data_IF_707974662000
#
_entry.id   IF_707974662000
#
_cell.length_a   1.000
_cell.length_b   1.000
_cell.length_c   1.000
_cell.angle_alpha   90.00
_cell.angle_beta   90.00
_cell.angle_gamma   90.00
#
_symmetry.space_group_name_H-M   'P 1'
#
loop_
_entity.id
_entity.type
_entity.pdbx_description
1 polymer ?
#
# COMPACT_ATOMS: atom_id res chain seq x y z
N UNK A 1 -67.92 -22.47 24.66
CA UNK A 1 -67.82 -23.94 25.01
C UNK A 1 -66.31 -24.07 25.51
N UNK A 2 -65.75 -24.29 27.02
CA UNK A 2 -64.48 -24.82 27.61
C UNK A 2 -62.95 -24.22 27.16
N UNK A 3 -62.12 -23.37 27.79
CA UNK A 3 -61.63 -23.71 29.04
C UNK A 3 -60.66 -22.98 29.70
N UNK A 4 -60.41 -21.91 31.14
CA UNK A 4 -59.86 -22.23 31.93
C UNK A 4 -58.35 -22.56 32.32
N UNK A 5 -58.02 -21.56 33.36
CA UNK A 5 -57.04 -21.69 33.87
C UNK A 5 -55.27 -21.23 33.48
N UNK A 6 -54.48 -20.62 34.36
CA UNK A 6 -54.71 -19.57 35.65
C UNK A 6 -53.11 -19.18 35.66
N UNK A 7 -52.52 -18.15 36.12
CA UNK A 7 -51.99 -17.31 36.76
C UNK A 7 -50.47 -17.99 36.87
N UNK A 8 -49.70 -16.87 36.76
CA UNK A 8 -48.26 -16.45 37.36
C UNK A 8 -47.93 -14.90 37.40
N UNK A 9 -47.69 -14.35 38.83
CA UNK A 9 -47.47 -13.10 39.36
C UNK A 9 -45.91 -13.05 40.09
N UNK A 10 -45.03 -12.23 39.20
CA UNK A 10 -44.43 -12.05 40.06
C UNK A 10 -43.27 -10.13 39.79
N UNK A 11 -43.85 -9.45 40.15
CA UNK A 11 -42.88 -8.31 40.74
C UNK A 11 -41.71 -7.43 39.82
N UNK A 12 -42.33 -6.63 39.87
CA UNK A 12 -41.46 -5.08 39.38
C UNK A 12 -39.91 -4.85 38.86
N UNK A 13 -39.27 -3.37 38.75
CA UNK A 13 -39.36 -3.13 37.35
C UNK A 13 -38.23 -2.79 37.18
N UNK A 14 -37.43 -2.63 36.16
CA UNK A 14 -36.25 -1.91 35.09
C UNK A 14 -36.70 -0.92 34.38
N UNK A 15 -36.99 0.51 34.83
CA UNK A 15 -36.62 1.61 34.15
C UNK A 15 -35.31 2.00 34.07
N UNK A 16 -34.63 1.71 32.65
CA UNK A 16 -33.61 2.84 32.74
C UNK A 16 -32.72 1.94 31.76
N UNK A 17 -32.72 2.71 30.75
CA UNK A 17 -31.84 3.06 29.26
C UNK A 17 -32.85 2.91 28.26
N UNK A 18 -33.06 3.67 28.02
CA UNK A 18 -33.35 4.57 26.15
C UNK A 18 -33.22 6.59 26.95
N UNK A 19 -32.17 7.08 26.81
CA UNK A 19 -32.46 8.41 26.88
C UNK A 19 -30.20 9.07 27.18
N UNK A 20 -29.92 9.12 26.57
CA UNK A 20 -28.28 9.96 26.73
C UNK A 20 -28.00 10.39 25.47
N UNK A 21 -28.68 10.60 24.04
CA UNK A 21 -27.93 11.45 23.24
C UNK A 21 -28.73 12.85 23.05
N UNK A 22 -28.58 13.67 22.90
CA UNK A 22 -29.01 15.34 22.49
C UNK A 22 -29.12 15.87 23.70
N UNK A 23 -27.84 16.12 24.34
CA UNK A 23 -27.79 17.86 25.29
C UNK A 23 -26.21 17.83 25.95
N UNK A 24 -25.53 19.00 24.64
CA UNK A 24 -24.62 19.50 25.22
C UNK A 24 -23.99 21.03 24.45
N UNK A 25 -25.14 21.66 24.67
CA UNK A 25 -25.07 22.94 23.41
C UNK A 25 -25.79 23.81 24.91
N UNK A 26 -24.70 24.68 25.36
CA UNK A 26 -25.16 26.26 26.31
C UNK A 26 -24.65 25.73 27.57
N UNK A 27 -23.58 26.47 27.69
CA UNK A 27 -22.78 26.70 28.88
C UNK A 27 -23.83 27.53 30.05
N UNK A 28 -23.91 27.21 30.77
CA UNK A 28 -23.67 27.67 32.08
C UNK A 28 -23.35 26.79 33.44
N UNK A 29 -22.31 27.90 34.52
CA UNK A 29 -21.91 27.85 35.12
C UNK A 29 -22.52 27.28 36.44
N UNK A 30 -22.09 26.24 37.38
CA UNK A 30 -22.22 26.45 38.81
C UNK A 30 -21.59 25.30 39.59
N UNK A 31 -21.63 25.76 40.82
CA UNK A 31 -20.39 25.56 41.54
C UNK A 31 -20.73 24.44 43.27
N UNK A 32 -20.49 24.46 43.98
CA UNK A 32 -20.32 22.95 45.32
C UNK A 32 -20.42 21.79 45.46
N UNK A 33 -18.99 21.48 46.10
CA UNK A 33 -18.88 20.38 46.98
C UNK A 33 -18.84 20.35 48.28
N UNK A 34 -20.18 20.41 48.76
CA UNK A 34 -19.96 20.61 50.16
C UNK A 34 -19.31 19.17 51.30
N UNK A 35 -18.52 19.67 51.94
CA UNK A 35 -17.79 19.06 53.00
C UNK A 35 -18.69 18.00 53.84
N UNK A 36 -18.86 17.25 54.31
CA UNK A 36 -19.36 16.13 55.41
C UNK A 36 -17.83 15.00 56.00
N UNK A 37 -17.92 15.34 56.99
CA UNK A 37 -16.34 14.87 57.46
C UNK A 37 -16.00 13.28 58.11
N UNK A 38 -14.34 13.50 58.20
CA UNK A 38 -13.99 11.84 58.91
C UNK A 38 -14.58 11.04 59.98
N UNK A 39 -14.48 10.01 60.38
CA UNK A 39 -12.93 9.82 60.81
C UNK A 39 -12.25 8.48 60.65
N UNK A 40 -11.09 8.51 60.26
CA UNK A 40 -9.69 7.03 60.47
C UNK A 40 -9.93 6.62 61.64
N UNK A 41 -8.80 4.97 61.70
CA UNK A 41 -7.46 5.17 61.31
C UNK A 41 -7.47 3.34 60.97
N UNK A 42 -6.86 3.14 59.68
CA UNK A 42 -6.44 1.60 60.11
C UNK A 42 -4.31 1.79 59.38
N UNK A 43 -3.26 2.10 60.15
CA UNK A 43 -2.03 2.45 59.85
C UNK A 43 -1.60 1.45 59.32
N UNK A 44 -1.20 0.88 58.03
CA UNK A 44 -0.43 0.45 57.31
C UNK A 44 0.77 0.85 56.44
N UNK A 45 1.86 1.44 56.93
CA UNK A 45 2.72 1.91 56.28
C UNK A 45 2.98 1.46 55.01
N UNK A 46 3.05 2.11 54.01
CA UNK A 46 3.22 1.27 53.00
C UNK A 46 4.21 1.52 52.56
N UNK A 47 5.41 0.62 51.75
CA UNK A 47 6.72 0.61 51.23
C UNK A 47 7.02 1.97 50.20
N UNK A 48 7.76 2.78 50.93
CA UNK A 48 8.15 4.17 49.81
C UNK A 48 8.74 3.37 48.53
N UNK A 49 7.67 2.72 47.58
CA UNK A 49 8.02 2.98 46.31
C UNK A 49 8.44 4.05 45.84
N UNK A 50 10.27 4.63 45.80
CA UNK A 50 10.15 5.95 44.68
C UNK A 50 10.35 5.23 43.06
N UNK A 51 8.85 5.91 42.83
CA UNK A 51 9.04 6.55 41.51
C UNK A 51 9.04 7.54 41.10
N UNK A 52 10.29 7.30 40.59
CA UNK A 52 10.72 8.98 39.99
C UNK A 52 10.01 9.03 38.99
N UNK A 53 8.59 9.88 38.93
CA UNK A 53 7.63 10.19 37.89
C UNK A 53 8.63 10.94 37.16
N UNK A 54 9.36 10.50 36.06
CA UNK A 54 10.11 11.29 34.65
C UNK A 54 8.79 12.27 34.45
N UNK A 55 9.03 13.55 34.59
CA UNK A 55 8.27 14.45 33.94
C UNK A 55 8.08 14.47 32.81
N UNK A 56 6.57 13.86 32.09
CA UNK A 56 6.55 13.75 30.71
C UNK A 56 7.43 15.00 29.90
N UNK A 57 7.28 16.28 30.39
CA UNK A 57 7.80 17.16 29.91
C UNK A 57 9.51 17.34 29.40
N UNK A 58 9.80 16.65 30.37
CA UNK A 58 11.75 16.09 29.85
C UNK A 58 12.28 15.09 29.15
N UNK A 59 10.91 13.97 28.96
CA UNK A 59 10.91 13.01 27.69
C UNK A 59 10.54 13.69 26.58
N UNK A 60 9.56 14.81 26.58
CA UNK A 60 9.50 15.77 25.14
C UNK A 60 10.24 16.53 24.78
N UNK A 61 11.14 17.07 25.58
CA UNK A 61 12.70 18.07 25.83
C UNK A 61 13.80 17.12 25.20
N UNK A 62 13.88 15.53 25.50
CA UNK A 62 14.98 15.00 24.90
C UNK A 62 14.38 14.30 23.17
N UNK A 63 13.34 14.01 22.98
CA UNK A 63 12.54 13.66 22.02
C UNK A 63 13.19 15.20 20.90
N UNK A 64 13.00 16.51 21.18
CA UNK A 64 12.97 17.36 20.33
C UNK A 64 14.39 17.56 20.50
N UNK A 65 15.62 17.70 21.39
CA UNK A 65 17.09 17.10 21.18
C UNK A 65 17.47 16.19 20.67
N UNK A 66 17.36 14.96 19.69
CA UNK A 66 17.34 14.09 18.80
C UNK A 66 16.86 14.48 17.80
N UNK A 67 16.08 15.43 17.24
CA UNK A 67 15.90 15.94 15.97
C UNK A 67 16.67 16.60 15.75
N UNK A 68 17.00 16.57 14.19
CA UNK A 68 17.86 17.15 13.30
C UNK A 68 17.54 19.19 13.15
N UNK A 69 18.69 20.03 12.87
CA UNK A 69 18.57 21.40 12.87
C UNK A 69 16.99 21.34 11.79
N UNK A 70 17.27 20.92 10.71
CA UNK A 70 16.22 20.89 9.83
C UNK A 70 14.92 20.55 10.28
N UNK A 71 14.66 19.46 11.33
CA UNK A 71 13.24 19.22 11.48
C UNK A 71 13.08 19.97 12.69
N UNK A 72 13.89 20.54 13.71
CA UNK A 72 13.53 21.60 14.60
C UNK A 72 13.24 22.81 14.19
N UNK A 73 13.79 23.11 12.83
CA UNK A 73 13.16 24.16 12.17
C UNK A 73 11.55 24.03 11.84
N UNK A 74 11.67 22.92 11.11
CA UNK A 74 10.10 22.53 10.47
C UNK A 74 9.34 22.44 11.95
N UNK A 75 9.65 22.02 12.93
CA UNK A 75 8.61 22.04 13.80
C UNK A 75 8.41 23.25 14.74
N UNK A 76 9.48 24.47 14.54
CA UNK A 76 9.05 25.76 15.02
C UNK A 76 8.61 26.61 13.73
N UNK A 77 7.88 26.40 12.69
CA UNK A 77 6.95 27.01 11.89
C UNK A 77 5.93 26.26 12.23
N UNK A 78 6.13 25.08 12.33
CA UNK A 78 4.48 24.47 12.76
C UNK A 78 3.92 24.74 13.64
N UNK A 79 4.70 24.51 14.39
CA UNK A 79 4.16 25.92 15.86
C UNK A 79 3.74 27.03 15.84
N UNK A 80 4.62 28.22 14.95
CA UNK A 80 4.01 29.55 14.68
C UNK A 80 2.86 29.33 14.00
N UNK A 81 2.92 28.61 12.80
CA UNK A 81 1.42 28.30 12.00
C UNK A 81 0.18 27.88 12.73
N UNK A 82 0.61 26.45 13.88
CA UNK A 82 -0.63 26.47 15.18
C UNK A 82 -1.02 27.57 15.46
N UNK A 83 -0.16 28.52 16.31
CA UNK A 83 -0.74 29.10 17.04
C UNK A 83 -0.93 30.50 16.41
N UNK A 84 -1.08 30.51 15.16
CA UNK A 84 -2.61 31.51 14.27
C UNK A 84 -3.29 31.38 14.25
N UNK A 85 -3.66 29.61 14.16
CA UNK A 85 -4.79 29.39 13.98
C UNK A 85 -5.96 29.59 15.18
N UNK A 86 -7.46 30.05 14.70
CA UNK A 86 -8.41 30.22 15.93
C UNK A 86 -7.88 29.18 16.86
N UNK A 87 -8.99 29.64 18.22
CA UNK A 87 -9.02 28.56 19.08
C UNK A 87 -9.63 27.52 18.88
N UNK A 88 -10.80 27.59 18.36
CA UNK A 88 -11.65 26.28 17.80
C UNK A 88 -10.85 25.45 17.05
N UNK A 89 -10.09 26.30 15.76
CA UNK A 89 -9.43 25.25 15.21
C UNK A 89 -7.68 24.42 15.68
N UNK A 90 -7.17 25.28 16.66
CA UNK A 90 -6.72 24.75 17.78
C UNK A 90 -6.59 23.80 18.50
N UNK A 91 -8.50 23.71 18.92
CA UNK A 91 -8.90 22.69 19.79
C UNK A 91 -9.50 21.44 19.04
N UNK A 92 -9.35 21.55 17.79
CA UNK A 92 -9.75 20.47 16.65
C UNK A 92 -8.43 19.75 16.51
N UNK A 93 -7.62 20.02 16.58
CA UNK A 93 -6.30 19.84 15.91
C UNK A 93 -5.75 18.96 17.41
N UNK A 94 -6.02 19.35 18.35
CA UNK A 94 -5.60 18.56 19.65
C UNK A 94 -6.69 17.36 19.84
N UNK A 95 -8.41 17.11 19.98
CA UNK A 95 -9.00 16.60 19.39
C UNK A 95 -8.51 15.23 18.80
N UNK A 96 -8.20 16.09 17.46
CA UNK A 96 -7.81 15.03 16.29
C UNK A 96 -6.70 13.94 16.49
N UNK A 97 -5.42 14.37 17.31
CA UNK A 97 -4.58 14.18 17.98
C UNK A 97 -4.38 13.07 19.19
N UNK A 98 -5.31 13.24 19.84
CA UNK A 98 -5.76 12.52 21.00
C UNK A 98 -6.44 11.44 20.41
N UNK A 99 -7.46 11.15 19.41
CA UNK A 99 -8.39 10.25 18.57
C UNK A 99 -6.77 9.47 17.75
N UNK A 100 -6.02 10.06 17.34
CA UNK A 100 -4.85 9.47 16.32
C UNK A 100 -3.79 8.25 17.28
N UNK A 101 -3.71 9.00 19.02
CA UNK A 101 -3.43 8.55 20.19
C UNK A 101 -3.69 7.65 20.51
N UNK A 102 -5.19 7.12 21.03
CA UNK A 102 -6.17 6.38 21.54
C UNK A 102 -5.89 5.05 20.03
N UNK A 103 -6.25 5.89 18.85
CA UNK A 103 -6.04 4.46 17.80
C UNK A 103 -4.65 3.70 17.75
N UNK A 104 -3.64 4.32 18.09
CA UNK A 104 -2.43 3.66 18.15
C UNK A 104 -2.08 2.17 18.62
N UNK A 105 -3.01 2.87 20.06
CA UNK A 105 -3.01 1.54 21.26
C UNK A 105 -4.27 0.78 20.80
N UNK A 106 -5.12 0.86 20.06
CA UNK A 106 -6.63 0.21 19.18
C UNK A 106 -6.01 -0.52 17.83
N UNK A 107 -5.01 -0.38 17.83
CA UNK A 107 -4.41 -1.52 16.36
C UNK A 107 -4.11 -0.50 15.03
N UNK A 108 -4.46 0.49 15.41
CA UNK A 108 -4.01 2.14 14.36
C UNK A 108 -4.28 2.19 13.01
N UNK A 109 -5.94 1.60 12.89
CA UNK A 109 -6.91 1.60 11.64
C UNK A 109 -7.24 3.08 11.13
N UNK A 110 -7.58 4.08 11.92
CA UNK A 110 -7.66 5.45 11.75
C UNK A 110 -5.90 6.24 11.27
N UNK A 111 -4.74 5.93 11.80
CA UNK A 111 -3.25 5.99 11.16
C UNK A 111 -2.80 5.08 9.92
N UNK A 112 -3.21 4.35 9.99
CA UNK A 112 -3.07 3.79 8.48
C UNK A 112 -4.05 4.32 7.57
N UNK A 113 -5.25 4.56 7.45
CA UNK A 113 -6.00 4.82 6.53
C UNK A 113 -5.47 6.35 6.31
N UNK A 114 -5.09 7.20 7.33
CA UNK A 114 -4.81 8.59 6.62
C UNK A 114 -2.91 8.28 6.40
N UNK A 115 -2.83 7.56 6.48
CA UNK A 115 -1.26 7.34 5.62
C UNK A 115 -1.65 6.73 4.49
N UNK A 116 -2.26 5.81 3.78
CA UNK A 116 -2.74 5.41 3.00
C UNK A 116 -3.42 6.41 2.10
N UNK A 117 -3.89 7.56 2.91
CA UNK A 117 -5.11 8.43 2.13
C UNK A 117 -3.69 9.48 1.49
N UNK A 118 -2.86 9.95 2.44
CA UNK A 118 -1.25 11.11 2.25
C UNK A 118 -0.26 10.57 0.93
N UNK A 119 -0.36 9.00 1.04
CA UNK A 119 0.23 8.11 0.09
C UNK A 119 -0.70 8.22 -1.97
N UNK A 120 -2.12 8.12 -1.30
CA UNK A 120 -2.78 8.45 -2.80
C UNK A 120 -2.78 9.74 -2.74
N UNK A 121 -3.05 11.08 -2.09
CA UNK A 121 -2.94 12.12 -2.36
C UNK A 121 -1.47 12.65 -3.35
N UNK A 122 -0.18 11.88 -3.11
CA UNK A 122 0.49 12.08 -4.05
C UNK A 122 0.55 11.32 -5.18
N UNK A 123 -0.33 10.21 -5.44
CA UNK A 123 -1.04 10.12 -7.23
C UNK A 123 -1.96 10.85 -7.69
N UNK A 124 -2.11 12.22 -7.48
CA UNK A 124 -3.05 13.00 -7.79
C UNK A 124 -2.40 14.23 -8.25
N UNK A 125 -3.19 14.73 -9.72
CA UNK A 125 -2.19 15.70 -10.38
C UNK A 125 -2.50 17.33 -9.59
N UNK A 126 -1.14 17.76 -10.03
CA UNK A 126 -1.41 19.05 -9.28
C UNK A 126 -2.98 19.80 -8.68
N UNK A 127 -3.55 20.15 -10.10
CA UNK A 127 -4.90 20.32 -10.42
C UNK A 127 -6.05 19.52 -9.82
N UNK A 128 -5.48 18.49 -9.32
CA UNK A 128 -6.74 17.25 -8.60
C UNK A 128 -6.33 18.05 -6.61
N UNK A 129 -5.27 17.87 -6.47
CA UNK A 129 -5.23 18.13 -5.15
C UNK A 129 -5.85 19.53 -4.70
N UNK A 130 -5.15 20.42 -5.79
CA UNK A 130 -5.61 21.94 -5.79
C UNK A 130 -7.48 21.53 -5.11
N UNK A 131 -8.55 21.41 -6.08
CA UNK A 131 -9.99 21.02 -6.27
C UNK A 131 -9.79 20.09 -5.02
N UNK A 132 -9.44 19.46 -4.38
CA UNK A 132 -9.68 19.28 -2.96
C UNK A 132 -9.02 20.11 -1.65
N UNK A 133 -8.37 20.57 -2.29
CA UNK A 133 -7.88 21.24 -0.78
C UNK A 133 -9.42 22.60 -1.08
N UNK A 134 -9.29 22.88 -1.99
CA UNK A 134 -10.65 24.34 -1.79
C UNK A 134 -11.94 23.80 -1.13
N UNK A 135 -12.31 22.40 -1.39
CA UNK A 135 -13.84 21.94 -0.74
C UNK A 135 -13.71 21.90 0.48
N UNK A 136 -14.56 22.52 1.18
CA UNK A 136 -14.23 23.02 2.79
C UNK A 136 -15.81 21.88 3.36
N UNK A 137 -16.84 21.37 2.56
CA UNK A 137 -18.05 20.52 3.05
C UNK A 137 -17.06 19.12 2.74
N UNK A 138 -17.15 18.42 4.14
CA UNK A 138 -16.65 17.07 3.88
C UNK A 138 -17.54 15.81 3.15
N UNK A 139 -18.44 16.13 3.09
CA UNK A 139 -19.61 15.38 2.03
C UNK A 139 -19.23 15.33 0.59
N UNK A 140 -19.07 16.81 0.23
CA UNK A 140 -18.45 17.04 -1.49
C UNK A 140 -17.27 16.41 -1.69
N UNK A 141 -16.30 16.86 -0.39
CA UNK A 141 -15.04 16.13 -0.36
C UNK A 141 -14.75 14.72 -0.41
N UNK A 142 -15.48 13.93 0.12
CA UNK A 142 -15.58 12.66 -0.45
C UNK A 142 -16.10 12.45 -1.90
N UNK A 143 -17.23 13.31 -2.17
CA UNK A 143 -17.29 12.99 -3.31
C UNK A 143 -16.22 13.41 -4.82
N UNK A 144 -15.83 14.41 -4.36
CA UNK A 144 -14.80 14.55 -5.46
C UNK A 144 -13.67 13.37 -4.83
N UNK A 145 -13.10 12.64 -3.88
CA UNK A 145 -12.47 11.65 -3.69
C UNK A 145 -12.78 10.18 -4.56
N UNK A 146 -13.90 10.34 -4.18
CA UNK A 146 -15.06 8.87 -4.77
C UNK A 146 -14.72 8.80 -6.50
N UNK A 147 -14.96 10.19 -7.10
CA UNK A 147 -14.91 10.67 -8.25
C UNK A 147 -13.30 10.57 -9.52
N UNK A 148 -12.48 10.87 -8.44
CA UNK A 148 -11.16 10.78 -8.69
C UNK A 148 -10.51 9.25 -8.31
N UNK A 149 -11.18 8.56 -7.74
CA UNK A 149 -10.30 7.15 -7.36
C UNK A 149 -11.49 6.47 -8.60
N UNK A 150 -12.46 6.50 -8.71
CA UNK A 150 -13.36 6.02 -9.69
C UNK A 150 -12.10 6.14 -11.20
N UNK A 151 -11.76 7.34 -11.58
CA UNK A 151 -11.27 7.79 -12.96
C UNK A 151 -9.39 7.57 -12.79
N UNK A 152 -9.41 7.30 -11.81
CA UNK A 152 -8.19 6.16 -11.83
C UNK A 152 -8.01 5.00 -11.80
N UNK A 153 -9.18 4.38 -11.38
CA UNK A 153 -9.51 2.60 -11.66
C UNK A 153 -10.26 2.30 -12.72
N UNK A 154 -10.76 3.69 -13.69
CA UNK A 154 -11.45 3.46 -14.89
C UNK A 154 -9.93 3.54 -15.99
N UNK A 155 -9.13 4.38 -16.05
CA UNK A 155 -7.70 4.25 -16.39
C UNK A 155 -6.78 3.15 -16.19
N UNK A 156 -7.24 2.38 -15.37
CA UNK A 156 -6.22 1.35 -14.94
C UNK A 156 -6.60 -0.11 -15.58
N UNK A 157 -8.58 0.10 -15.55
CA UNK A 157 -9.24 -1.21 -16.28
C UNK A 157 -9.18 -1.04 -17.66
N UNK A 158 -9.01 0.59 -18.00
CA UNK A 158 -9.23 0.64 -19.54
C UNK A 158 -7.74 0.94 -20.38
N UNK A 159 -6.87 0.95 -19.32
CA UNK A 159 -5.70 0.42 -19.89
C UNK A 159 -5.70 -1.31 -20.74
N UNK A 160 -5.91 -1.23 -22.13
CA UNK A 160 -5.85 -2.46 -22.19
C UNK A 160 -5.72 -3.80 -21.80
N UNK A 161 -5.68 -4.53 -21.04
CA UNK A 161 -4.93 -5.84 -20.62
C UNK A 161 -4.49 -6.78 -21.46
N UNK A 162 -4.38 -6.25 -23.03
CA UNK A 162 -4.00 -6.44 -24.31
C UNK A 162 -2.57 -5.61 -23.50
N UNK A 163 -1.98 -5.63 -23.08
CA UNK A 163 -0.23 -4.79 -23.01
C UNK A 163 0.21 -5.80 -23.71
N UNK A 164 0.49 -5.84 -25.34
CA UNK A 164 1.63 -6.48 -26.01
C UNK A 164 3.10 -6.48 -25.59
N UNK A 165 3.29 -7.20 -24.40
CA UNK A 165 4.62 -6.59 -23.83
C UNK A 165 5.05 -5.30 -23.85
N UNK A 166 4.37 -4.50 -22.99
CA UNK A 166 4.37 -3.09 -22.99
C UNK A 166 5.86 -2.96 -22.61
N UNK A 167 6.39 -1.97 -23.81
CA UNK A 167 7.81 -1.50 -23.19
C UNK A 167 8.11 -1.19 -22.12
N UNK A 168 9.06 -1.57 -21.38
CA UNK A 168 9.84 -1.08 -20.09
C UNK A 168 9.81 0.12 -19.59
N UNK A 169 9.14 1.51 -19.35
CA UNK A 169 9.15 3.11 -19.52
C UNK A 169 8.42 3.47 -18.25
N UNK A 170 7.20 1.93 -17.74
CA UNK A 170 6.69 2.56 -16.62
C UNK A 170 7.56 2.47 -15.40
N UNK A 171 8.25 2.86 -15.40
CA UNK A 171 9.75 3.25 -14.33
C UNK A 171 9.53 2.93 -12.77
N UNK A 172 8.28 2.46 -12.72
CA UNK A 172 8.20 1.48 -11.51
C UNK A 172 9.01 0.45 -11.36
N UNK A 173 9.97 -0.32 -10.98
CA UNK A 173 11.08 -0.96 -10.75
C UNK A 173 9.87 -2.23 -10.68
N UNK A 174 10.67 -3.26 -11.68
CA UNK A 174 9.76 -4.54 -12.32
C UNK A 174 9.06 -5.19 -11.10
N UNK A 175 8.99 -4.98 -9.83
CA UNK A 175 8.78 -5.73 -8.84
C UNK A 175 7.09 -6.09 -8.63
N UNK A 176 7.36 -7.19 -7.87
CA UNK A 176 5.95 -7.84 -7.82
C UNK A 176 4.60 -6.65 -7.78
N UNK A 177 3.39 -6.69 -8.12
CA UNK A 177 2.43 -5.60 -7.59
C UNK A 177 2.19 -6.51 -6.22
N UNK A 178 2.14 -6.10 -5.05
CA UNK A 178 1.77 -6.33 -3.80
C UNK A 178 3.27 -6.66 -2.94
N UNK A 179 4.15 -6.80 -3.11
CA UNK A 179 5.44 -6.33 -2.79
C UNK A 179 5.70 -5.15 -2.42
N UNK A 180 5.46 -4.27 -1.45
CA UNK A 180 6.20 -2.19 -0.85
C UNK A 180 6.96 -2.64 -1.26
N UNK A 181 7.29 -0.90 -1.74
CA UNK A 181 8.59 -0.99 -2.12
C UNK A 181 9.57 -1.10 -0.63
N UNK A 182 10.69 -1.42 -1.31
CA UNK A 182 11.86 -2.08 -0.50
C UNK A 182 11.88 -3.72 -0.03
N UNK A 183 10.86 -4.11 -0.17
CA UNK A 183 11.03 -5.34 -0.05
C UNK A 183 11.55 -6.39 -0.95
N UNK A 184 12.96 -6.18 -0.93
CA UNK A 184 14.02 -6.93 -2.11
C UNK A 184 15.23 -6.83 -1.28
N UNK A 185 16.01 -7.78 -1.15
CA UNK A 185 17.41 -7.31 -1.07
C UNK A 185 18.37 -6.46 -1.75
N UNK A 186 18.98 -5.76 -0.77
CA UNK A 186 19.87 -5.09 -1.37
C UNK A 186 21.11 -5.44 -1.70
N UNK A 187 22.02 -4.88 -2.30
CA UNK A 187 23.30 -5.99 -3.20
C UNK A 187 24.00 -6.30 -1.77
N UNK A 188 24.60 -5.91 -0.79
CA UNK A 188 25.31 -6.66 -0.21
C UNK A 188 24.42 -7.63 0.87
N UNK A 189 23.30 -7.87 1.18
CA UNK A 189 22.08 -9.01 1.44
C UNK A 189 22.54 -9.94 0.44
N UNK A 190 22.09 -9.90 -0.78
CA UNK A 190 21.87 -10.55 -1.77
C UNK A 190 23.29 -11.26 -1.72
N UNK A 191 24.35 -10.38 -1.88
CA UNK A 191 26.11 -11.20 -2.06
C UNK A 191 25.99 -11.86 -0.89
N UNK A 192 25.64 -11.87 0.54
CA UNK A 192 25.61 -12.61 1.66
C UNK A 192 24.60 -13.89 1.64
N UNK A 193 23.14 -13.92 1.11
CA UNK A 193 22.60 -14.88 0.90
C UNK A 193 22.77 -15.42 -0.05
N UNK A 194 23.45 -15.28 -1.41
CA UNK A 194 24.30 -15.87 -2.45
C UNK A 194 25.30 -16.61 -1.86
N UNK A 195 26.01 -16.01 -0.91
CA UNK A 195 27.15 -16.92 -0.19
C UNK A 195 26.59 -18.07 0.35
N UNK A 196 25.65 -18.41 1.59
CA UNK A 196 25.12 -18.82 1.73
C UNK A 196 24.98 -20.29 0.70
N UNK A 197 24.09 -19.74 0.10
CA UNK A 197 23.31 -20.84 -1.15
C UNK A 197 24.86 -21.43 -1.83
N UNK A 198 25.88 -20.49 -1.91
CA UNK A 198 27.03 -21.26 -2.70
C UNK A 198 27.70 -22.48 -1.76
N UNK A 199 27.50 -21.91 -0.49
CA UNK A 199 28.49 -22.60 0.25
C UNK A 199 27.89 -24.09 0.36
N UNK A 200 26.49 -23.78 0.36
CA UNK A 200 25.32 -25.23 0.04
C UNK A 200 25.41 -26.54 -0.57
N UNK A 201 25.84 -25.66 -1.77
CA UNK A 201 25.96 -26.50 -2.84
C UNK A 201 27.97 -26.57 -3.48
N UNK A 202 28.62 -26.34 -2.58
CA UNK A 202 30.10 -26.55 -3.04
C UNK A 202 30.40 -25.76 -3.91
N UNK A 203 29.68 -24.55 -4.29
CA UNK A 203 29.82 -23.43 -5.19
C UNK A 203 30.95 -22.13 -4.94
N UNK A 204 32.04 -22.56 -4.08
CA UNK A 204 32.86 -21.25 -3.88
C UNK A 204 33.67 -20.86 -5.04
N UNK A 205 33.32 -19.78 -5.16
CA UNK A 205 34.66 -19.16 -6.40
C UNK A 205 35.59 -17.96 -5.10
N UNK A 206 36.43 -17.61 -5.83
CA UNK A 206 37.19 -16.65 -4.37
C UNK A 206 36.60 -15.27 -4.94
N UNK A 207 36.33 -14.76 -4.28
CA UNK A 207 35.08 -13.45 -4.88
C UNK A 207 36.06 -12.10 -4.34
N UNK A 208 36.81 -11.57 -5.18
CA UNK A 208 37.10 -9.94 -5.43
C UNK A 208 36.63 -8.84 -5.99
N UNK A 209 35.69 -9.52 -7.06
CA UNK A 209 35.06 -8.58 -8.06
C UNK A 209 33.70 -8.46 -7.78
N UNK A 210 33.13 -7.35 -7.79
CA UNK A 210 31.76 -7.07 -7.36
C UNK A 210 30.89 -7.41 -8.84
N UNK A 211 31.74 -6.94 -10.07
CA UNK A 211 31.12 -6.87 -11.24
C UNK A 211 30.41 -7.98 -11.81
N UNK A 212 30.22 -9.01 -11.51
CA UNK A 212 30.11 -10.47 -12.35
C UNK A 212 29.00 -11.03 -11.06
N UNK A 213 28.53 -10.42 -10.35
CA UNK A 213 27.54 -10.39 -8.98
C UNK A 213 26.20 -11.04 -9.74
N UNK A 214 25.70 -10.43 -10.90
CA UNK A 214 24.19 -11.19 -11.59
C UNK A 214 24.22 -12.42 -11.84
N UNK A 215 25.28 -12.51 -12.77
CA UNK A 215 25.76 -13.46 -13.57
C UNK A 215 25.86 -14.85 -12.66
N UNK A 216 26.75 -14.45 -11.48
CA UNK A 216 27.07 -15.57 -10.47
C UNK A 216 25.77 -16.01 -9.74
N UNK A 217 25.02 -15.05 -9.51
CA UNK A 217 23.83 -15.18 -8.33
C UNK A 217 22.58 -16.01 -9.42
N UNK A 218 22.90 -15.96 -10.90
CA UNK A 218 21.97 -16.80 -11.36
C UNK A 218 22.41 -18.13 -11.50
N UNK A 219 23.95 -18.37 -11.73
CA UNK A 219 24.36 -19.99 -11.85
C UNK A 219 24.35 -20.68 -10.43
N UNK A 220 24.31 -19.42 -9.33
CA UNK A 220 24.38 -20.48 -7.83
C UNK A 220 23.25 -20.49 -7.63
N UNK A 221 21.81 -19.95 -8.05
CA UNK A 221 20.33 -20.17 -8.18
C UNK A 221 20.14 -21.44 -9.19
N UNK A 222 20.60 -21.77 -10.39
CA UNK A 222 20.14 -22.68 -10.83
C UNK A 222 20.81 -23.91 -10.23
N UNK A 223 22.02 -24.11 -10.00
CA UNK A 223 22.61 -25.50 -9.27
C UNK A 223 21.82 -25.52 -8.03
N UNK A 224 21.53 -24.46 -7.62
CA UNK A 224 20.91 -24.72 -5.87
C UNK A 224 19.98 -25.71 -6.45
N UNK A 225 18.82 -25.25 -7.36
CA UNK A 225 17.46 -25.81 -7.77
C UNK A 225 17.79 -26.99 -7.59
N UNK A 226 18.77 -27.75 -8.86
CA UNK A 226 19.12 -28.30 -9.26
C UNK A 226 19.36 -29.46 -8.94
N UNK A 227 19.94 -29.31 -7.25
CA UNK A 227 21.14 -29.74 -6.39
C UNK A 227 20.21 -30.46 -5.00
N UNK A 228 18.83 -29.67 -4.91
CA UNK A 228 17.73 -29.79 -3.89
C UNK A 228 17.29 -31.24 -4.26
N UNK A 229 17.62 -31.90 -3.47
CA UNK A 229 16.82 -33.07 -2.75
C UNK A 229 15.54 -33.46 -2.82
N UNK A 230 14.71 -32.87 -2.64
CA UNK A 230 13.25 -32.63 -2.87
C UNK A 230 12.47 -31.87 -4.20
N UNK A 231 13.56 -32.12 -5.04
CA UNK A 231 13.37 -30.98 -6.52
C UNK A 231 13.02 -29.40 -6.08
N UNK A 232 12.95 -29.45 -7.41
CA UNK A 232 12.79 -27.70 -7.34
C UNK A 232 11.16 -27.23 -6.84
N UNK A 233 10.44 -27.97 -6.57
CA UNK A 233 9.15 -27.60 -5.82
C UNK A 233 9.43 -27.23 -4.32
N UNK A 234 10.03 -28.06 -3.93
CA UNK A 234 10.76 -27.86 -2.30
C UNK A 234 12.13 -27.27 -2.07
N UNK A 235 12.60 -26.65 -2.87
CA UNK A 235 13.59 -25.59 -2.87
C UNK A 235 13.04 -24.41 -2.52
N UNK A 236 13.45 -23.10 -1.51
CA UNK A 236 14.88 -23.61 -0.85
C UNK A 236 14.24 -24.46 0.25
N UNK A 237 14.48 -25.60 0.87
CA UNK A 237 14.39 -26.68 1.94
C UNK A 237 14.45 -25.74 2.85
N UNK A 238 14.19 -26.28 4.59
CA UNK A 238 13.44 -25.59 5.68
C UNK A 238 15.40 -24.97 6.23
N UNK A 239 16.12 -26.04 5.64
CA UNK A 239 17.45 -26.03 6.59
C UNK A 239 18.06 -24.44 5.82
N UNK A 240 18.24 -24.63 4.45
CA UNK A 240 18.39 -23.76 3.62
C UNK A 240 17.52 -22.35 3.94
N UNK A 241 16.50 -22.20 4.45
CA UNK A 241 15.39 -21.11 4.55
C UNK A 241 16.12 -20.38 6.04
N UNK A 242 16.54 -20.89 7.01
CA UNK A 242 16.94 -20.40 8.10
C UNK A 242 18.32 -20.03 7.90
N UNK A 243 19.38 -21.06 7.13
CA UNK A 243 20.51 -20.14 7.17
C UNK A 243 20.32 -18.69 5.92
N UNK A 244 19.19 -19.26 5.04
CA UNK A 244 18.99 -17.74 4.02
C UNK A 244 18.87 -16.46 5.10
N UNK A 245 17.93 -16.68 6.19
CA UNK A 245 17.10 -15.80 6.95
C UNK A 245 17.94 -15.13 8.06
N UNK A 246 19.32 -16.11 8.64
CA UNK A 246 20.04 -15.47 9.38
C UNK A 246 20.89 -14.62 8.62
N UNK A 247 21.70 -14.92 7.33
CA UNK A 247 22.27 -13.82 6.80
C UNK A 247 21.52 -12.35 6.25
N UNK A 248 19.84 -12.56 6.25
CA UNK A 248 19.56 -11.19 5.49
C UNK A 248 19.79 -10.18 7.45
N UNK A 249 20.21 -9.12 7.13
CA UNK A 249 20.52 -8.07 8.27
C UNK A 249 19.29 -7.25 8.44
N UNK A 250 18.50 -6.87 7.65
CA UNK A 250 17.46 -6.23 8.13
C UNK A 250 16.62 -6.77 9.07
N UNK A 251 16.14 -6.50 10.16
CA UNK A 251 15.05 -6.72 10.45
C UNK A 251 13.51 -6.71 9.82
N UNK A 252 13.13 -5.44 9.00
CA UNK A 252 12.42 -5.72 8.85
C UNK A 252 11.58 -6.66 7.69
N UNK A 253 12.75 -7.46 7.26
CA UNK A 253 12.25 -8.34 6.23
C UNK A 253 12.30 -9.43 7.59
N UNK A 254 13.57 -10.20 7.97
CA UNK A 254 13.31 -10.84 9.01
C UNK A 254 11.40 -10.45 9.78
N UNK A 255 10.95 -9.92 10.40
CA UNK A 255 10.07 -9.74 10.87
C UNK A 255 8.78 -10.32 9.84
N UNK A 256 8.96 -9.70 8.68
CA UNK A 256 7.78 -10.40 7.57
C UNK A 256 8.04 -11.92 6.89
N UNK A 257 8.98 -12.24 7.37
CA UNK A 257 9.28 -13.98 7.10
C UNK A 257 8.86 -14.66 8.64
N UNK A 258 9.17 -14.31 9.61
CA UNK A 258 8.40 -14.39 10.74
C UNK A 258 6.78 -14.14 10.93
N UNK A 259 6.51 -13.64 9.85
CA UNK A 259 4.88 -12.90 10.51
C UNK A 259 3.50 -13.95 9.62
N UNK A 260 4.28 -15.05 8.14
CA UNK A 260 3.76 -15.79 7.60
C UNK A 260 4.06 -16.84 7.09
N UNK A 261 4.17 -18.07 8.64
CA UNK A 261 5.11 -18.76 8.17
C UNK A 261 5.24 -19.82 7.06
N UNK A 262 3.36 -19.73 6.71
CA UNK A 262 3.36 -20.46 5.44
C UNK A 262 4.10 -19.71 3.96
N UNK A 263 3.98 -18.86 4.06
CA UNK A 263 4.34 -18.22 2.58
C UNK A 263 6.00 -18.03 2.99
N UNK A 264 6.71 -18.22 3.66
CA UNK A 264 7.98 -18.27 4.23
C UNK A 264 9.11 -18.23 3.10
N UNK A 265 8.59 -19.62 3.09
CA UNK A 265 9.40 -19.96 1.00
C UNK A 265 9.53 -19.23 0.04
N UNK A 266 8.13 -18.97 -0.09
CA UNK A 266 7.73 -17.94 -1.63
C UNK A 266 8.06 -16.56 -1.25
N UNK A 267 8.01 -15.67 0.20
CA UNK A 267 8.79 -14.79 0.66
C UNK A 267 10.04 -14.82 0.11
N UNK A 268 10.83 -15.76 0.70
CA UNK A 268 12.52 -16.08 0.45
C UNK A 268 12.61 -15.74 -0.89
N UNK A 269 11.71 -16.73 -1.83
CA UNK A 269 12.32 -16.83 -3.44
C UNK A 269 12.16 -15.18 -4.10
N UNK A 270 11.24 -14.89 -3.14
CA UNK A 270 10.47 -13.07 -3.89
C UNK A 270 11.97 -12.27 -3.75
N UNK A 271 12.09 -12.28 -2.52
CA UNK A 271 13.22 -11.59 -2.02
C UNK A 271 14.42 -11.59 -3.09
N UNK A 272 14.88 -12.79 -2.74
CA UNK A 272 16.04 -12.99 -3.93
C UNK A 272 16.05 -12.83 -5.07
N UNK A 273 14.77 -12.83 -5.92
CA UNK A 273 14.49 -12.58 -7.20
C UNK A 273 14.36 -11.13 -7.37
N UNK A 274 13.80 -10.95 -6.71
CA UNK A 274 13.77 -9.15 -6.25
C UNK A 274 15.08 -8.09 -6.50
N UNK A 275 16.11 -8.66 -5.50
CA UNK A 275 17.58 -8.23 -5.42
C UNK A 275 18.34 -8.42 -6.95
N UNK A 276 18.07 -10.05 -7.16
CA UNK A 276 18.61 -9.96 -8.33
C UNK A 276 17.93 -8.77 -9.90
N UNK A 277 17.07 -8.76 -9.75
CA UNK A 277 16.34 -8.06 -10.46
C UNK A 277 16.61 -6.41 -10.14
N UNK A 278 16.83 -5.91 -9.04
CA UNK A 278 17.78 -4.57 -8.61
C UNK A 278 18.50 -4.62 -8.81
N UNK A 279 19.47 -5.73 -8.53
CA UNK A 279 21.13 -5.65 -8.97
C UNK A 279 20.66 -4.76 -10.86
N UNK A 280 20.07 -5.83 -11.44
CA UNK A 280 20.49 -5.79 -12.73
C UNK A 280 20.11 -4.11 -13.13
N UNK A 281 18.64 -3.58 -12.86
CA UNK A 281 18.39 -2.33 -12.64
C UNK A 281 19.49 -1.40 -12.32
N UNK A 282 20.24 -1.34 -11.45
CA UNK A 282 21.50 -0.74 -10.61
C UNK A 282 22.05 -0.45 -11.91
N UNK A 283 22.76 -1.71 -12.53
CA UNK A 283 23.80 -1.87 -13.06
C UNK A 283 23.32 -1.32 -14.94
N UNK A 284 21.96 -0.94 -14.89
CA UNK A 284 21.60 -0.31 -15.98
C UNK A 284 21.14 0.79 -15.93
N UNK A 285 21.13 1.69 -15.01
CA UNK A 285 20.73 2.40 -14.86
C UNK A 285 21.47 3.87 -15.30
N UNK A 286 23.17 3.72 -15.22
CA UNK A 286 23.44 4.58 -16.00
C UNK A 286 23.10 4.67 -17.36
N UNK A 287 22.34 3.39 -17.76
CA UNK A 287 22.22 3.42 -19.49
C UNK A 287 20.95 4.69 -20.04
N UNK A 288 20.16 4.48 -18.25
CA UNK A 288 19.06 5.05 -18.59
C UNK A 288 18.87 6.54 -19.42
N UNK A 289 18.09 7.04 -20.13
CA UNK A 289 18.27 8.40 -20.50
C UNK A 289 17.89 9.43 -19.02
N UNK A 290 18.54 10.45 -18.85
CA UNK A 290 18.52 11.99 -17.81
C UNK A 290 17.56 12.55 -18.12
N UNK A 291 16.67 13.45 -17.44
CA UNK A 291 15.54 14.23 -17.74
C UNK A 291 16.23 14.98 -19.27
N UNK A 292 17.72 15.60 -19.15
CA UNK A 292 18.29 16.60 -20.30
C UNK A 292 17.94 15.61 -21.51
N UNK A 293 18.49 14.09 -21.64
CA UNK A 293 18.35 13.67 -22.69
C UNK A 293 17.51 13.27 -23.09
N UNK A 294 16.02 13.06 -21.97
CA UNK A 294 14.64 13.37 -22.62
C UNK A 294 13.86 14.57 -22.82
N UNK A 295 14.42 15.25 -22.57
CA UNK A 295 14.22 16.96 -22.95
C UNK A 295 15.07 17.32 -24.28
N UNK A 296 16.67 16.67 -24.50
CA UNK A 296 16.66 16.53 -26.03
C UNK A 296 16.29 15.79 -27.01
N UNK A 297 15.43 14.68 -26.66
CA UNK A 297 14.77 13.82 -27.38
C UNK A 297 13.55 14.29 -28.01
N UNK A 298 12.84 15.03 -27.13
CA UNK A 298 11.90 15.83 -27.13
C UNK A 298 11.98 17.08 -28.07
N UNK A 299 12.82 17.62 -27.96
CA UNK A 299 12.86 18.85 -28.59
C UNK A 299 13.45 18.71 -30.19
N UNK A 300 14.20 16.94 -30.21
CA UNK A 300 14.55 16.54 -31.91
C UNK A 300 13.34 16.34 -32.32
N UNK A 301 12.09 16.66 -31.90
CA UNK A 301 10.91 15.78 -32.09
C UNK A 301 10.17 16.95 -33.17
N UNK A 302 9.32 16.66 -34.49
CA UNK A 302 8.79 17.71 -35.23
C UNK A 302 7.57 18.36 -34.16
N UNK A 303 7.23 19.51 -34.75
CA UNK A 303 6.88 20.63 -33.69
C UNK A 303 5.07 19.87 -33.74
N UNK A 304 4.72 18.97 -34.58
CA UNK A 304 3.44 18.54 -34.56
C UNK A 304 3.17 17.19 -33.41
N UNK A 305 4.67 16.46 -33.06
CA UNK A 305 4.67 15.88 -32.24
C UNK A 305 4.70 16.15 -30.68
N UNK A 306 5.70 17.19 -30.92
CA UNK A 306 5.88 17.67 -29.62
C UNK A 306 4.34 18.28 -29.07
N UNK A 307 3.37 19.04 -29.93
CA UNK A 307 2.04 19.43 -29.63
C UNK A 307 1.26 17.97 -28.83
N UNK A 308 1.48 17.31 -29.33
CA UNK A 308 1.09 15.86 -28.85
C UNK A 308 1.07 15.54 -27.88
N UNK A 309 2.33 15.25 -27.98
CA UNK A 309 3.01 14.70 -26.25
C UNK A 309 3.06 15.79 -25.21
N UNK A 310 2.32 17.18 -25.59
CA UNK A 310 2.35 17.84 -24.39
C UNK A 310 0.83 18.00 -23.88
N UNK A 311 -0.19 16.96 -24.62
CA UNK A 311 -1.58 16.93 -23.88
C UNK A 311 -1.01 15.94 -23.47
N UNK A 312 -0.39 14.87 -23.41
CA UNK A 312 -0.13 13.45 -22.32
C UNK A 312 0.18 13.84 -21.14
N UNK A 313 -0.18 12.75 -20.00
CA UNK A 313 0.82 12.67 -18.79
C UNK A 313 1.67 12.68 -19.21
N UNK A 314 2.55 13.12 -18.05
CA UNK A 314 4.14 13.34 -17.74
C UNK A 314 4.58 11.88 -17.88
N UNK A 315 3.90 10.93 -17.18
CA UNK A 315 4.57 9.55 -17.22
C UNK A 315 4.26 9.04 -18.74
N UNK A 316 3.71 8.96 -19.69
CA UNK A 316 3.15 8.72 -20.82
C UNK A 316 3.75 9.50 -22.00
N UNK A 317 4.09 10.53 -21.76
CA UNK A 317 5.00 11.38 -22.27
C UNK A 317 6.65 10.63 -22.48
N UNK A 318 6.74 10.76 -20.67
CA UNK A 318 8.18 10.51 -20.82
C UNK A 318 8.45 8.86 -21.27
N UNK A 319 7.69 8.12 -21.02
CA UNK A 319 7.63 6.70 -22.03
C UNK A 319 7.99 6.47 -23.77
N UNK A 320 7.10 7.39 -24.45
CA UNK A 320 7.05 7.73 -25.47
C UNK A 320 8.96 8.02 -25.94
N UNK A 321 9.20 9.16 -25.06
CA UNK A 321 10.60 9.87 -25.15
C UNK A 321 11.66 8.72 -24.77
N UNK A 322 11.41 8.41 -23.90
CA UNK A 322 12.37 6.48 -23.34
C UNK A 322 12.20 5.70 -24.55
N UNK A 323 11.24 5.53 -25.32
CA UNK A 323 10.86 4.38 -26.57
C UNK A 323 11.84 5.11 -27.94
N UNK A 324 11.26 6.43 -27.92
CA UNK A 324 12.22 7.18 -29.13
C UNK A 324 13.67 7.34 -28.78
N UNK A 325 14.32 7.65 -27.40
CA UNK A 325 15.61 7.76 -27.30
C UNK A 325 16.82 6.15 -27.53
N UNK A 326 16.08 5.17 -27.27
CA UNK A 326 16.07 3.84 -27.72
C UNK A 326 16.34 3.39 -29.10
N UNK A 327 15.26 4.22 -29.52
CA UNK A 327 15.46 3.42 -31.10
C UNK A 327 16.81 3.72 -31.54
N UNK A 328 17.16 2.74 -32.74
CA UNK A 328 18.31 2.57 -32.97
C UNK A 328 19.47 1.99 -32.14
N UNK A 329 19.48 2.56 -31.32
CA UNK A 329 20.47 2.35 -30.13
C UNK A 329 20.92 0.62 -29.94
N UNK A 330 22.02 0.33 -29.73
CA UNK A 330 22.68 -0.84 -29.44
C UNK A 330 22.84 -1.06 -27.96
N UNK A 331 23.14 -0.16 -27.20
CA UNK A 331 23.34 0.07 -25.93
C UNK A 331 21.71 -0.12 -24.94
N UNK A 332 21.36 -0.23 -25.64
CA UNK A 332 19.65 -0.44 -24.81
C UNK A 332 19.40 -1.92 -24.14
N UNK A 333 19.34 -1.28 -22.39
CA UNK A 333 19.53 -2.67 -21.60
C UNK A 333 18.08 -2.95 -21.37
N UNK A 334 17.08 -2.67 -22.00
CA UNK A 334 15.63 -2.71 -21.53
C UNK A 334 15.55 -4.53 -22.47
N UNK A 335 16.33 -5.20 -23.65
CA UNK A 335 15.86 -5.98 -24.38
C UNK A 335 16.54 -7.06 -23.60
N UNK A 336 17.79 -6.67 -22.22
CA UNK A 336 18.49 -7.92 -21.40
C UNK A 336 17.80 -7.67 -20.05
N UNK A 337 17.16 -7.19 -19.77
CA UNK A 337 16.53 -6.63 -18.38
C UNK A 337 14.90 -7.51 -19.03
N UNK A 338 14.41 -7.65 -19.95
CA UNK A 338 13.20 -8.80 -20.15
C UNK A 338 13.49 -10.09 -20.16
N UNK A 339 14.95 -10.61 -21.01
CA UNK A 339 15.27 -11.48 -21.10
C UNK A 339 16.07 -12.36 -19.77
N UNK A 340 16.33 -11.33 -18.56
CA UNK A 340 16.65 -11.71 -17.42
C UNK A 340 15.14 -11.96 -16.82
N UNK A 341 14.52 -11.23 -16.94
CA UNK A 341 13.05 -11.59 -16.07
C UNK A 341 12.22 -12.50 -16.36
N UNK A 342 12.19 -12.97 -17.78
CA UNK A 342 11.40 -13.76 -18.36
C UNK A 342 12.37 -15.30 -17.86
N UNK A 343 13.62 -14.98 -17.57
CA UNK A 343 14.55 -16.37 -17.33
C UNK A 343 14.13 -16.51 -16.05
N UNK A 344 13.94 -15.17 -14.88
CA UNK A 344 13.07 -15.44 -13.23
C UNK A 344 11.93 -16.13 -13.48
N UNK A 345 11.33 -15.46 -14.18
CA UNK A 345 9.80 -16.03 -14.02
C UNK A 345 9.69 -17.70 -14.91
N UNK A 346 10.18 -18.13 -15.34
CA UNK A 346 10.37 -19.27 -16.03
C UNK A 346 11.16 -20.38 -14.55
N UNK A 347 11.86 -19.76 -13.68
CA UNK A 347 12.44 -20.54 -12.72
C UNK A 347 11.25 -20.08 -11.41
N UNK A 348 10.39 -19.25 -11.60
CA UNK A 348 9.58 -19.35 -10.17
C UNK A 348 8.54 -20.47 -10.48
N UNK A 349 7.69 -20.44 -12.31
CA UNK A 349 6.66 -21.23 -12.68
C UNK A 349 7.81 -22.87 -11.92
N UNK A 350 8.70 -23.00 -12.54
CA UNK A 350 9.30 -24.00 -12.09
C UNK A 350 9.47 -24.57 -10.19
N UNK A 351 9.55 -23.69 -9.78
CA UNK A 351 9.91 -23.73 -8.21
C UNK A 351 8.53 -24.02 -7.94
N UNK A 352 7.27 -23.64 -8.80
CA UNK A 352 5.69 -24.03 -8.30
C UNK A 352 5.47 -22.85 -6.90
N UNK A 353 5.79 -21.34 -7.51
CA UNK A 353 5.95 -20.43 -6.57
C UNK A 353 4.85 -19.71 -8.02
N UNK A 354 3.62 -19.21 -7.92
CA UNK A 354 2.66 -18.57 -8.64
C UNK A 354 3.45 -17.76 -9.28
N UNK A 355 3.55 -17.12 -10.31
CA UNK A 355 3.89 -15.86 -10.63
C UNK A 355 3.07 -14.62 -9.81
N UNK A 356 3.56 -13.79 -9.23
CA UNK A 356 3.06 -12.97 -8.54
C UNK A 356 1.72 -12.56 -9.33
N UNK A 357 0.78 -12.85 -9.58
CA UNK A 357 -0.50 -12.50 -10.67
C UNK A 357 -0.91 -11.03 -9.95
N UNK A 358 -0.98 -10.73 -10.96
CA UNK A 358 -1.83 -9.03 -10.68
C UNK A 358 -2.96 -9.61 -10.44
N UNK A 359 -3.27 -8.79 -9.48
CA UNK A 359 -4.47 -9.29 -8.15
C UNK A 359 -5.74 -9.26 -9.61
N UNK A 360 -6.46 -10.42 -9.68
CA UNK A 360 -7.05 -10.72 -10.92
C UNK A 360 -7.94 -9.67 -10.96
N UNK A 361 -8.13 -9.35 -12.33
CA UNK A 361 -8.12 -8.04 -12.60
C UNK A 361 -9.81 -7.84 -12.13
N UNK A 362 -10.43 -7.10 -11.22
CA UNK A 362 -11.39 -6.50 -11.48
C UNK A 362 -12.83 -7.42 -11.24
N UNK A 363 -12.73 -8.60 -11.32
CA UNK A 363 -13.82 -9.81 -11.11
C UNK A 363 -13.94 -10.26 -9.34
N UNK A 364 -13.10 -9.33 -8.68
CA UNK A 364 -13.64 -10.23 -7.34
C UNK A 364 -15.52 -9.46 -7.61
N UNK A 365 -15.98 -9.97 -6.76
CA UNK A 365 -17.89 -9.80 -6.36
C UNK A 365 -17.65 -8.55 -6.52
N UNK A 366 -18.17 -7.99 -7.26
CA UNK A 366 -18.83 -6.34 -7.44
C UNK A 366 -19.57 -5.94 -6.32
N UNK A 367 -18.53 -4.91 -5.18
CA UNK A 367 -19.34 -3.88 -3.86
C UNK A 367 -20.79 -4.02 -4.24
N UNK A 368 -22.13 -4.73 -4.36
CA UNK A 368 -23.18 -4.91 -4.80
C UNK A 368 -23.68 -5.72 -4.82
N UNK A 369 -23.00 -6.66 -5.62
CA UNK A 369 -23.64 -7.96 -5.77
C UNK A 369 -24.42 -8.94 -4.27
N UNK A 370 -24.25 -8.85 -3.38
CA UNK A 370 -24.16 -9.26 -2.10
C UNK A 370 -25.26 -8.68 -1.40
N UNK A 371 -26.00 -7.77 -1.95
CA UNK A 371 -27.09 -6.27 -1.63
C UNK A 371 -28.31 -7.31 -2.35
N UNK A 372 -27.88 -8.21 -3.32
CA UNK A 372 -29.42 -8.49 -4.58
C UNK A 372 -29.92 -9.80 -3.53
N UNK A 373 -29.05 -10.68 -2.95
CA UNK A 373 -29.42 -11.68 -2.92
C UNK A 373 -29.75 -12.05 -0.95
N UNK A 374 -30.13 -10.85 -1.04
CA UNK A 374 -30.27 -11.12 1.09
C UNK A 374 -31.53 -9.91 1.05
N UNK A 375 -31.89 -10.09 -0.26
CA UNK A 375 -34.09 -9.35 0.47
C UNK A 375 -34.74 -10.63 0.50
N UNK A 376 -35.21 -10.63 1.88
CA UNK A 376 -36.24 -11.55 1.84
C UNK A 376 -37.85 -11.37 1.38
N UNK A 377 -38.55 -12.31 0.83
CA UNK A 377 -39.25 -12.93 0.23
C UNK A 377 -40.15 -11.36 0.12
N UNK A 378 -40.32 -10.66 -0.64
CA UNK A 378 -41.23 -9.50 -1.55
C UNK A 378 -42.39 -10.55 -1.83
N UNK A 379 -43.76 -10.46 -1.50
CA UNK A 379 -44.77 -11.41 -1.69
C UNK A 379 -45.36 -10.82 -2.53
N UNK A 380 -46.03 -11.85 -3.90
CA UNK A 380 -46.30 -11.38 -5.13
C UNK A 380 -47.39 -10.62 -5.13
N UNK A 381 -47.16 -9.55 -5.83
CA UNK A 381 -48.00 -8.45 -6.61
C UNK A 381 -47.67 -7.52 -7.46
N UNK A 382 -47.67 -7.32 -9.13
CA UNK A 382 -47.67 -6.80 -9.66
C UNK A 382 -47.08 -6.95 -10.84
N UNK A 383 -47.06 -7.03 -11.91
CA UNK A 383 -46.69 -6.84 -13.25
C UNK A 383 -46.87 -5.32 -13.48
N UNK A 384 -45.73 -4.62 -14.51
CA UNK A 384 -46.43 -4.05 -15.24
C UNK A 384 -45.66 -3.72 -17.27
N UNK A 385 -45.89 -3.68 -17.44
CA UNK A 385 -45.09 -3.52 -19.14
C UNK A 385 -44.44 -4.51 -20.13
N UNK A 386 -45.38 -5.36 -20.97
CA UNK A 386 -45.44 -5.15 -22.44
C UNK A 386 -44.68 -4.42 -23.28
N UNK A 387 -43.77 -4.48 -23.70
CA UNK A 387 -42.89 -3.91 -24.40
C UNK A 387 -43.29 -4.22 -26.06
N UNK A 388 -43.86 -3.60 -26.86
CA UNK A 388 -44.03 -3.94 -28.09
C UNK A 388 -42.97 -4.29 -29.09
N UNK A 389 -42.59 -5.78 -29.73
CA UNK A 389 -41.54 -6.09 -30.44
C UNK A 389 -42.30 -5.80 -31.96
N UNK A 390 -42.19 -4.16 -31.87
CA UNK A 390 -42.30 -3.80 -33.91
C UNK A 390 -41.40 -3.11 -34.08
N UNK A 391 -40.48 -3.28 -35.23
CA UNK A 391 -39.50 -2.38 -35.85
C UNK A 391 -39.32 -2.57 -36.99
N UNK A 392 -39.64 -1.82 -38.58
CA UNK A 392 -40.23 -2.77 -39.62
C UNK A 392 -38.37 -2.79 -40.22
N UNK A 393 -38.62 -4.09 -41.62
CA UNK A 393 -37.52 -3.77 -42.31
C UNK A 393 -36.89 -3.21 -42.94
N UNK A 394 -35.21 -3.44 -42.72
CA UNK A 394 -34.35 -2.90 -43.44
C UNK A 394 -34.47 -3.26 -44.92
N UNK A 395 -34.61 -2.32 -45.90
CA UNK A 395 -34.20 -3.10 -46.95
C UNK A 395 -33.18 -2.94 -47.83
N UNK A 396 -32.65 -3.91 -48.86
CA UNK A 396 -31.27 -4.08 -49.50
C UNK A 396 -30.57 -2.74 -50.27
N UNK A 397 -29.10 -3.07 -50.03
CA UNK A 397 -28.60 -2.09 -50.71
C UNK A 397 -28.24 -2.50 -52.33
N UNK A 398 -28.53 -1.56 -53.30
CA UNK A 398 -27.84 -1.99 -54.80
C UNK A 398 -26.53 -2.25 -54.75
N UNK A 399 -26.04 -2.71 -55.66
CA UNK A 399 -24.44 -3.05 -56.26
C UNK A 399 -24.82 -1.90 -56.80
N UNK A 400 -22.56 -1.37 -56.65
CA UNK A 400 -22.39 -0.17 -58.11
C UNK A 400 -21.30 -1.23 -58.40
N UNK A 401 -21.61 -0.90 -59.95
CA UNK A 401 -19.96 -1.01 -60.72
C UNK A 401 -19.09 -0.62 -60.53
#
# INVERSE_FOLDING_TARGET
>A
MSSFNRVGNVSRPQAARLACVLAYSLGLVWPCWASAADPSPVVGKPPAAKVSATNPLDDRYRQVEKLSELERDRLQRNIVEFRQLSPDQQAHYRDLHQKLEADKTSGGKLSNLLSEYTAWLTTLTPSQRDELSQELDPARKVAIVTRFKREQDARYEAAPTETPAGPVGDSRPFFPRGLPPGTYLLPPELSAVMKVIASEIGLERDKSNEEWLLNYSLEVLRTSIQASLGGAREWPDQRLQQKIESAIERRELKDRLHRNLDMRRQTIIHLIFGGIMHKALEETKAQYPTPADLQQAFDSLDQREQERLTLLSKLERNRILEEKYFAGRKDDPRPRLRGLKEQLDRMLVTLGVPPLQRPPGGDGPRPGQFLRDRMPDRPDGGRPFDRPRNGPDNPRRPGNE
#
